data_IF_790712461082
#
_entry.id   IF_790712461082
#
_cell.length_a   1.000
_cell.length_b   1.000
_cell.length_c   1.000
_cell.angle_alpha   90.00
_cell.angle_beta   90.00
_cell.angle_gamma   90.00
#
_symmetry.space_group_name_H-M   'P 1'
#
loop_
_entity.id
_entity.type
_entity.pdbx_description
1 polymer ?
#
# COMPACT_ATOMS: atom_id res chain seq x y z
N UNK A 1 -3.39 34.07 -1.44
CA UNK A 1 -2.44 33.46 -0.15
C UNK A 1 -2.29 31.67 -0.76
N UNK A 2 -1.14 31.39 -0.87
CA UNK A 2 -1.43 29.69 -0.60
C UNK A 2 -1.71 29.34 0.43
N UNK A 3 -2.66 28.52 0.61
CA UNK A 3 -2.87 27.95 2.18
C UNK A 3 -1.89 26.51 2.15
N UNK A 4 -1.03 26.14 3.11
CA UNK A 4 -0.51 25.30 3.69
C UNK A 4 -1.15 24.59 4.77
N UNK A 5 -0.76 23.40 4.40
CA UNK A 5 -1.02 22.20 5.44
C UNK A 5 0.83 22.02 6.37
N UNK A 6 0.82 22.38 7.82
CA UNK A 6 1.85 22.30 8.92
C UNK A 6 1.43 20.50 8.79
N UNK A 7 2.68 19.33 9.19
CA UNK A 7 2.78 18.49 10.02
C UNK A 7 3.83 18.15 10.59
N UNK A 8 3.39 17.51 11.60
CA UNK A 8 4.92 17.40 12.75
C UNK A 8 5.01 15.95 13.51
N UNK A 9 6.14 15.82 13.65
CA UNK A 9 6.04 14.50 14.59
C UNK A 9 7.26 14.48 15.71
N UNK A 10 6.69 14.71 16.71
CA UNK A 10 7.65 15.26 18.22
C UNK A 10 7.52 13.62 18.56
N UNK A 11 9.01 13.62 19.20
CA UNK A 11 9.61 12.87 20.12
C UNK A 11 10.20 13.52 21.27
N UNK A 12 10.42 12.43 22.58
CA UNK A 12 10.92 12.88 23.49
C UNK A 12 12.43 11.82 24.14
N UNK A 13 13.18 12.25 22.60
CA UNK A 13 14.40 11.53 22.84
C UNK A 13 15.72 12.57 22.95
N UNK A 14 16.87 12.09 22.73
CA UNK A 14 17.86 12.90 23.42
C UNK A 14 18.33 14.17 23.38
N UNK A 15 17.44 14.86 22.10
CA UNK A 15 17.36 15.85 21.17
C UNK A 15 18.44 16.31 20.11
N UNK A 16 18.72 17.65 19.93
CA UNK A 16 19.69 17.34 18.49
C UNK A 16 20.17 19.25 18.74
N UNK A 17 21.59 19.35 19.04
CA UNK A 17 22.28 20.28 19.78
C UNK A 17 22.43 21.22 18.67
N UNK A 18 22.26 22.48 19.05
CA UNK A 18 21.61 23.68 18.15
C UNK A 18 22.55 24.04 16.95
N UNK A 19 23.80 23.74 17.40
CA UNK A 19 24.49 23.62 16.43
C UNK A 19 24.81 22.87 15.44
N UNK A 20 24.24 21.72 15.35
CA UNK A 20 24.27 20.63 14.21
C UNK A 20 22.51 20.38 13.89
N UNK A 21 21.32 20.87 13.91
CA UNK A 21 20.39 21.18 13.64
C UNK A 21 20.27 21.62 12.44
N UNK A 22 20.80 22.40 11.92
CA UNK A 22 20.65 22.65 10.18
C UNK A 22 21.61 21.47 9.17
N UNK A 23 22.51 21.24 10.18
CA UNK A 23 23.38 20.14 9.01
C UNK A 23 23.14 18.48 8.94
N UNK A 24 21.57 18.06 10.10
CA UNK A 24 20.88 16.70 10.16
C UNK A 24 20.22 16.68 9.04
N UNK A 25 20.09 17.57 8.07
CA UNK A 25 19.11 16.79 6.91
C UNK A 25 20.32 17.07 5.75
N UNK A 26 21.38 17.06 5.67
CA UNK A 26 22.68 16.22 4.83
C UNK A 26 22.91 15.09 4.52
N UNK A 27 23.17 14.91 3.61
CA UNK A 27 23.21 12.95 2.84
C UNK A 27 24.46 12.60 3.74
N UNK A 28 24.33 11.46 4.44
CA UNK A 28 25.39 10.97 4.96
C UNK A 28 25.98 11.74 6.68
N UNK A 29 24.90 12.25 6.89
CA UNK A 29 25.98 13.28 8.32
C UNK A 29 24.55 12.23 9.60
N UNK A 30 25.56 12.21 10.64
CA UNK A 30 25.12 12.18 12.04
C UNK A 30 25.64 12.46 12.94
N UNK A 31 25.10 12.53 14.37
CA UNK A 31 25.48 13.62 15.01
C UNK A 31 26.41 13.05 15.97
N UNK A 32 27.00 11.85 15.97
CA UNK A 32 28.30 11.04 16.70
C UNK A 32 29.47 10.32 15.68
N UNK A 33 30.22 10.60 15.98
CA UNK A 33 31.31 9.97 15.08
C UNK A 33 31.76 8.72 15.93
N UNK A 34 32.00 8.14 16.91
CA UNK A 34 32.25 7.22 17.89
C UNK A 34 31.31 6.19 19.04
N UNK A 35 31.01 5.03 19.02
CA UNK A 35 30.92 4.13 19.45
C UNK A 35 30.15 3.70 20.48
N UNK A 36 28.87 3.97 19.76
CA UNK A 36 27.57 3.62 20.62
C UNK A 36 26.67 2.59 19.55
N UNK A 37 27.36 1.12 19.05
CA UNK A 37 25.86 0.67 18.27
C UNK A 37 25.31 0.39 19.21
N UNK A 38 23.81 1.28 18.93
CA UNK A 38 22.80 0.72 19.24
C UNK A 38 21.40 1.29 18.00
N UNK A 39 21.95 2.08 18.08
CA UNK A 39 20.51 2.94 16.98
C UNK A 39 21.64 3.26 15.57
N UNK A 40 21.99 2.20 14.49
CA UNK A 40 22.37 2.39 13.36
C UNK A 40 21.63 3.40 11.81
N UNK A 41 22.05 3.68 11.11
CA UNK A 41 20.99 4.07 9.58
C UNK A 41 21.95 4.97 9.10
N UNK A 42 22.06 4.89 7.81
CA UNK A 42 22.78 5.61 6.88
C UNK A 42 23.10 7.22 6.96
N UNK A 43 22.06 7.39 7.91
CA UNK A 43 22.12 9.72 7.40
C UNK A 43 21.42 9.94 6.27
N UNK A 44 20.77 9.12 5.36
CA UNK A 44 20.06 9.44 4.29
C UNK A 44 18.56 9.62 4.99
N UNK A 45 17.68 9.63 5.91
CA UNK A 45 16.12 9.53 5.93
C UNK A 45 15.90 10.78 5.94
N UNK A 46 16.57 11.70 7.06
CA UNK A 46 16.03 13.38 6.74
C UNK A 46 16.28 13.75 5.17
N UNK A 47 17.51 13.44 4.57
CA UNK A 47 17.78 14.21 3.60
C UNK A 47 16.46 13.84 2.38
N UNK A 48 16.29 12.68 2.25
CA UNK A 48 14.59 12.04 1.78
C UNK A 48 13.89 12.83 1.73
N UNK A 49 13.53 13.20 2.91
CA UNK A 49 12.57 13.37 3.45
C UNK A 49 11.84 15.22 3.55
N UNK A 50 13.54 15.80 3.47
CA UNK A 50 13.85 17.22 2.69
C UNK A 50 13.50 17.31 1.45
N UNK A 51 14.05 16.82 0.94
CA UNK A 51 13.88 16.24 -0.52
C UNK A 51 12.60 16.41 -1.19
N UNK A 52 12.13 15.17 -0.45
CA UNK A 52 10.67 14.95 -1.30
C UNK A 52 9.58 15.86 -0.42
N UNK A 53 9.69 16.80 0.75
CA UNK A 53 8.81 18.04 0.94
C UNK A 53 8.94 19.23 0.03
N UNK A 54 10.10 19.35 -0.36
CA UNK A 54 11.05 20.76 -0.71
C UNK A 54 10.43 20.12 -2.74
N UNK A 55 10.29 18.83 -3.12
CA UNK A 55 9.63 18.50 -4.34
C UNK A 55 8.00 19.02 -4.30
N UNK A 56 7.61 18.88 -3.77
CA UNK A 56 6.37 18.98 -3.08
C UNK A 56 5.63 20.48 -2.83
N UNK A 57 7.06 21.22 -3.25
CA UNK A 57 6.67 22.83 -3.23
C UNK A 57 6.47 23.06 -2.08
N UNK A 58 7.13 22.08 -0.51
CA UNK A 58 6.57 22.49 1.02
C UNK A 58 8.60 22.73 1.30
N UNK A 59 8.59 22.82 2.80
CA UNK A 59 9.35 22.99 3.05
C UNK A 59 9.68 22.12 4.42
N UNK A 60 10.77 21.57 5.28
CA UNK A 60 11.09 20.84 6.04
C UNK A 60 12.08 21.42 7.27
N UNK A 61 11.91 21.55 8.88
CA UNK A 61 12.60 22.19 10.04
C UNK A 61 12.82 20.98 11.20
N UNK A 62 13.25 21.77 11.62
CA UNK A 62 13.07 21.10 13.41
C UNK A 62 13.26 21.63 14.46
N UNK A 63 12.57 21.72 15.55
CA UNK A 63 12.53 22.50 16.73
C UNK A 63 13.38 21.45 17.51
N UNK A 64 14.20 21.35 18.43
CA UNK A 64 15.02 20.82 19.63
C UNK A 64 15.67 21.01 20.58
N UNK A 65 15.14 20.38 21.24
CA UNK A 65 15.86 20.54 23.07
C UNK A 65 16.29 19.11 23.47
N UNK A 66 16.51 19.17 24.87
CA UNK A 66 17.25 18.34 25.56
C UNK A 66 16.33 16.96 25.83
N UNK A 67 15.15 17.39 25.84
CA UNK A 67 13.95 16.62 25.82
C UNK A 67 13.76 15.94 24.52
N UNK A 68 13.86 16.04 23.64
CA UNK A 68 13.36 15.61 22.54
C UNK A 68 13.11 16.52 21.56
N UNK A 69 12.39 16.29 20.40
CA UNK A 69 12.40 16.73 18.80
C UNK A 69 11.44 17.16 18.33
N UNK A 70 10.97 18.26 17.40
CA UNK A 70 10.10 18.01 16.93
C UNK A 70 10.43 18.09 15.04
N UNK A 71 10.07 17.46 14.38
CA UNK A 71 10.22 17.50 12.57
C UNK A 71 9.16 18.31 12.34
N UNK A 72 8.95 19.11 11.43
CA UNK A 72 7.80 20.08 10.56
C UNK A 72 8.43 19.80 9.60
N UNK A 73 7.02 19.96 8.51
CA UNK A 73 7.29 19.88 7.27
C UNK A 73 5.80 20.24 6.90
N UNK A 74 5.83 21.63 5.37
CA UNK A 74 4.93 21.81 5.05
C UNK A 74 4.74 21.11 3.67
N UNK A 75 3.38 21.13 3.22
CA UNK A 75 2.88 21.08 2.09
C UNK A 75 1.61 21.95 0.96
N UNK A 76 1.78 22.35 0.27
CA UNK A 76 1.21 23.42 -0.62
C UNK A 76 -0.12 22.56 -0.55
N UNK A 77 -1.61 23.80 -0.07
CA UNK A 77 -2.59 22.89 -0.49
C UNK A 77 -3.18 23.85 -1.44
N UNK A 78 -3.90 22.87 -2.64
CA UNK A 78 -4.42 23.71 -3.86
C UNK A 78 -6.16 22.82 -3.40
N UNK A 79 -7.39 23.56 -2.68
CA UNK A 79 -8.25 23.21 -2.59
C UNK A 79 -8.99 23.44 -3.80
N UNK A 80 -9.44 22.14 -4.55
CA UNK A 80 -10.54 21.87 -5.99
C UNK A 80 -11.93 21.91 -4.88
N UNK A 81 -12.02 23.17 -4.90
CA UNK A 81 -13.37 23.50 -4.54
C UNK A 81 -14.36 23.38 -5.95
N UNK A 82 -14.83 21.85 -5.52
CA UNK A 82 -16.01 21.85 -6.86
C UNK A 82 -17.33 22.14 -6.20
N UNK A 83 -18.37 22.79 -7.09
CA UNK A 83 -19.33 23.65 -6.64
C UNK A 83 -20.36 22.61 -6.11
N UNK A 84 -20.72 23.15 -4.77
CA UNK A 84 -21.28 22.38 -3.95
C UNK A 84 -23.09 22.75 -4.76
N UNK A 85 -23.10 20.97 -5.08
CA UNK A 85 -24.15 20.97 -6.54
C UNK A 85 -23.60 19.51 -7.37
N UNK A 86 -22.17 19.91 -7.34
CA UNK A 86 -21.65 18.70 -8.02
C UNK A 86 -21.20 17.57 -6.61
N UNK A 87 -22.29 16.77 -5.83
CA UNK A 87 -21.93 15.39 -5.30
C UNK A 87 -21.43 15.07 -6.37
N UNK A 88 -20.43 14.11 -5.76
CA UNK A 88 -19.46 13.37 -6.76
C UNK A 88 -20.46 12.71 -7.35
N UNK A 89 -20.88 12.73 -8.08
CA UNK A 89 -21.97 11.48 -9.07
C UNK A 89 -20.25 10.91 -9.54
N UNK A 90 -20.05 9.74 -8.30
CA UNK A 90 -18.83 8.68 -8.61
C UNK A 90 -19.82 8.45 -10.54
N UNK A 91 -19.03 9.03 -11.19
CA UNK A 91 -19.19 8.32 -13.43
C UNK A 91 -18.92 7.27 -12.94
N UNK A 92 -18.25 6.56 -11.95
CA UNK A 92 -18.15 5.11 -12.02
C UNK A 92 -19.31 4.42 -10.96
N UNK A 93 -20.72 4.83 -11.06
CA UNK A 93 -21.63 3.96 -10.69
C UNK A 93 -22.21 3.12 -11.41
N UNK A 94 -21.54 2.55 -12.27
CA UNK A 94 -21.16 1.44 -13.19
C UNK A 94 -20.97 0.12 -12.47
N UNK A 95 -22.14 -0.35 -11.36
CA UNK A 95 -22.37 -1.20 -10.26
C UNK A 95 -21.81 -1.52 -9.33
N UNK A 96 -22.68 -0.73 -8.08
CA UNK A 96 -22.10 -1.22 -6.87
C UNK A 96 -22.05 -2.81 -6.50
N UNK A 97 -20.99 -3.02 -6.78
CA UNK A 97 -20.38 -4.84 -6.54
C UNK A 97 -20.77 -4.59 -5.11
N UNK A 98 -22.21 -4.48 -4.33
CA UNK A 98 -22.53 -4.34 -2.78
C UNK A 98 -21.97 -6.00 -2.10
N UNK A 99 -21.87 -7.39 -2.61
CA UNK A 99 -22.17 -8.52 -2.08
C UNK A 99 -20.85 -9.21 -2.25
N UNK A 100 -19.69 -8.94 -2.50
CA UNK A 100 -18.52 -9.80 -2.92
C UNK A 100 -18.03 -9.54 -1.35
N UNK A 101 -17.81 -11.19 -1.45
CA UNK A 101 -16.55 -11.43 -0.40
C UNK A 101 -14.17 -11.01 -1.21
N UNK A 102 -14.14 -10.21 -0.27
CA UNK A 102 -12.51 -10.93 -0.98
C UNK A 102 -11.56 -11.03 -0.27
N UNK A 103 -10.73 -12.18 -0.46
CA UNK A 103 -9.31 -12.51 0.50
C UNK A 103 -8.31 -11.74 -0.40
N UNK A 104 -7.51 -10.98 0.63
CA UNK A 104 -6.08 -10.14 0.38
C UNK A 104 -4.86 -11.38 0.99
N UNK A 105 -4.08 -12.01 0.30
CA UNK A 105 -3.22 -12.80 0.77
C UNK A 105 -1.82 -11.88 0.39
N UNK A 106 -1.34 -11.19 1.54
CA UNK A 106 -0.48 -9.51 1.52
C UNK A 106 0.33 -10.13 2.71
N UNK A 107 1.63 -10.14 2.75
CA UNK A 107 2.37 -10.66 4.19
C UNK A 107 2.79 -8.86 4.37
N UNK A 108 2.77 -7.98 4.10
CA UNK A 108 2.85 -6.19 4.69
C UNK A 108 1.43 -5.76 4.92
N UNK A 109 1.45 -5.69 6.42
CA UNK A 109 0.00 -5.06 7.01
C UNK A 109 -0.06 -3.55 6.22
N UNK A 110 1.16 -2.38 5.60
CA UNK A 110 0.71 -1.56 4.91
C UNK A 110 0.27 -1.64 3.78
N UNK A 111 1.07 -2.90 2.99
CA UNK A 111 0.17 -2.99 1.81
C UNK A 111 -1.50 -3.74 1.92
N UNK A 112 -1.34 -4.72 3.00
CA UNK A 112 -2.90 -4.98 3.04
C UNK A 112 -4.01 -3.84 3.75
N UNK A 113 -3.45 -3.15 4.32
CA UNK A 113 -4.26 -1.85 5.01
C UNK A 113 -3.98 -0.80 3.32
N UNK A 114 -3.66 -0.63 2.88
CA UNK A 114 -3.54 0.13 1.37
C UNK A 114 -5.07 -0.44 1.02
N UNK A 115 -4.59 -1.65 -0.08
CA UNK A 115 -5.85 -2.43 -0.79
C UNK A 115 -7.37 -2.74 0.43
N UNK A 116 -7.65 -2.40 1.39
CA UNK A 116 -8.29 -2.69 2.25
C UNK A 116 -9.13 -0.90 1.82
N UNK A 117 -8.47 -0.53 1.89
CA UNK A 117 -9.24 1.61 1.59
C UNK A 117 -9.34 1.38 0.62
N UNK A 118 -8.48 1.14 -0.81
CA UNK A 118 -8.73 0.94 -2.19
C UNK A 118 -10.23 0.38 -2.41
N UNK A 119 -10.72 -0.95 -1.75
CA UNK A 119 -11.67 -2.13 -2.17
C UNK A 119 -13.19 -1.85 -1.03
N UNK A 120 -12.90 -0.36 -0.11
CA UNK A 120 -13.54 -0.57 0.84
C UNK A 120 -15.43 0.08 0.20
N UNK A 121 -15.39 0.23 -1.13
CA UNK A 121 -16.53 0.62 -1.81
C UNK A 121 -16.62 0.02 -2.73
N UNK A 122 -15.68 -1.70 -3.18
CA UNK A 122 -16.05 -2.41 -3.91
C UNK A 122 -16.36 -3.88 -3.51
N UNK A 123 -15.77 -3.98 -1.94
CA UNK A 123 -16.48 -5.21 -1.30
C UNK A 123 -17.08 -5.18 -0.14
N UNK A 124 -18.30 -5.88 -0.29
CA UNK A 124 -18.91 -6.50 1.64
C UNK A 124 -18.10 -6.80 2.52
N UNK A 125 -16.63 -7.43 2.24
CA UNK A 125 -16.23 -8.33 3.35
C UNK A 125 -14.73 -8.29 2.45
N UNK A 126 -13.72 -8.51 3.73
CA UNK A 126 -12.41 -8.36 3.09
C UNK A 126 -11.90 -8.74 4.51
N UNK A 127 -11.02 -10.20 3.76
CA UNK A 127 -10.46 -11.61 4.74
C UNK A 127 -8.85 -10.88 4.24
N UNK A 128 -8.24 -11.34 5.58
CA UNK A 128 -6.68 -11.25 4.85
C UNK A 128 -5.76 -12.89 5.47
N UNK A 129 -4.96 -12.87 4.24
CA UNK A 129 -4.06 -13.68 4.67
C UNK A 129 -2.75 -13.25 4.62
N UNK A 130 -1.73 -13.31 5.77
CA UNK A 130 -0.41 -13.10 5.65
C UNK A 130 0.62 -14.17 5.07
N UNK A 131 0.07 -15.37 4.87
CA UNK A 131 0.77 -15.73 3.60
C UNK A 131 0.15 -17.01 2.89
N UNK A 132 0.54 -17.75 2.06
CA UNK A 132 -0.12 -18.46 0.98
C UNK A 132 -0.64 -19.89 1.41
N UNK A 133 -0.09 -20.29 2.84
CA UNK A 133 -0.77 -21.30 3.52
C UNK A 133 -2.12 -20.43 4.21
N UNK A 134 -2.13 -19.97 4.82
CA UNK A 134 -3.59 -19.18 5.33
C UNK A 134 -4.63 -18.59 4.20
N UNK A 135 -4.05 -18.22 3.22
CA UNK A 135 -5.12 -18.34 1.71
C UNK A 135 -5.92 -19.42 1.13
N UNK A 136 -4.72 -20.57 1.34
CA UNK A 136 -5.34 -21.47 1.23
C UNK A 136 -6.15 -22.32 1.86
N UNK A 137 -6.06 -21.98 3.23
CA UNK A 137 -7.53 -22.28 4.43
C UNK A 137 -7.93 -21.68 4.48
N UNK A 138 -7.84 -20.13 3.87
CA UNK A 138 -9.25 -19.35 4.09
C UNK A 138 -10.06 -19.98 2.61
N UNK A 139 -9.72 -20.22 1.35
CA UNK A 139 -10.37 -20.62 0.70
C UNK A 139 -11.36 -21.98 0.23
N UNK A 140 -10.69 -22.80 1.86
CA UNK A 140 -10.95 -23.81 2.05
C UNK A 140 -12.51 -23.91 2.73
N UNK A 141 -12.31 -22.96 3.46
CA UNK A 141 -13.34 -22.49 4.85
C UNK A 141 -14.35 -21.86 4.85
N UNK A 142 -14.02 -20.87 3.86
CA UNK A 142 -14.90 -19.72 3.05
C UNK A 142 -15.26 -19.76 2.00
N UNK A 143 -16.30 -20.23 1.65
CA UNK A 143 -16.87 -20.93 0.12
C UNK A 143 -17.71 -19.30 -0.32
N UNK A 144 -18.05 -18.72 0.75
CA UNK A 144 -18.28 -17.19 0.18
C UNK A 144 -17.18 -16.39 -0.44
N UNK A 145 -16.09 -16.86 -0.22
CA UNK A 145 -14.80 -15.65 -0.78
C UNK A 145 -14.86 -15.91 -2.56
N UNK A 146 -15.47 -15.01 -3.05
CA UNK A 146 -16.17 -14.67 -4.78
C UNK A 146 -14.44 -14.10 -5.36
N UNK A 147 -13.39 -13.92 -4.58
CA UNK A 147 -12.10 -13.59 -5.77
C UNK A 147 -10.99 -13.10 -4.22
N UNK A 148 -9.75 -13.85 -5.46
CA UNK A 148 -8.48 -13.40 -4.39
C UNK A 148 -7.67 -13.07 -5.06
N UNK A 149 -7.06 -11.31 -4.04
CA UNK A 149 -5.66 -10.87 -4.55
C UNK A 149 -4.64 -11.31 -3.47
N UNK A 150 -3.53 -11.99 -4.56
CA UNK A 150 -2.88 -13.02 -4.14
C UNK A 150 -1.52 -12.23 -4.60
N UNK A 151 -0.84 -11.87 -3.44
CA UNK A 151 0.88 -11.53 -3.67
C UNK A 151 1.44 -12.58 -3.92
N UNK A 152 2.52 -12.31 -5.06
CA UNK A 152 3.50 -13.41 -5.18
C UNK A 152 4.28 -14.13 -4.57
N UNK A 153 5.30 -12.91 -4.09
CA UNK A 153 6.22 -12.92 -2.55
C UNK A 153 5.40 -12.87 -1.52
N UNK A 154 5.35 -13.80 -0.95
CA UNK A 154 5.01 -14.18 0.92
C UNK A 154 5.92 -15.42 1.40
N UNK A 155 5.96 -15.08 2.52
CA UNK A 155 7.06 -16.13 3.31
C UNK A 155 5.92 -17.64 3.50
N UNK A 156 6.87 -18.61 4.06
CA UNK A 156 5.99 -20.02 4.30
C UNK A 156 5.54 -20.14 2.79
N UNK A 157 4.57 -20.32 2.21
CA UNK A 157 4.02 -20.46 1.17
C UNK A 157 3.81 -19.35 0.07
N UNK A 158 4.73 -19.25 -1.13
CA UNK A 158 4.05 -18.17 -1.99
C UNK A 158 3.30 -18.12 -2.84
N UNK A 159 3.04 -17.06 -3.89
CA UNK A 159 1.96 -16.85 -4.56
C UNK A 159 1.19 -17.91 -5.62
N UNK A 160 1.98 -18.45 -5.70
CA UNK A 160 2.21 -19.42 -7.16
C UNK A 160 1.60 -20.48 -6.80
N UNK A 161 2.37 -21.51 -5.39
CA UNK A 161 1.98 -22.44 -5.37
C UNK A 161 0.61 -22.41 -4.41
N UNK A 162 -0.03 -21.40 -3.53
CA UNK A 162 -1.10 -20.84 -3.48
C UNK A 162 -2.35 -21.11 -4.11
N UNK A 163 -2.05 -20.42 -5.22
CA UNK A 163 -2.97 -20.62 -6.28
C UNK A 163 -2.85 -21.90 -7.05
N UNK A 164 -2.18 -22.58 -7.44
CA UNK A 164 -2.30 -23.96 -7.74
C UNK A 164 -2.97 -24.84 -6.68
N UNK A 165 -2.64 -24.85 -5.57
CA UNK A 165 -3.48 -25.78 -3.68
C UNK A 165 -4.96 -25.10 -4.40
N UNK A 166 -5.21 -23.42 -4.05
CA UNK A 166 -6.52 -23.07 -4.52
C UNK A 166 -7.22 -23.73 -5.50
N UNK A 167 -7.01 -23.85 -6.32
CA UNK A 167 -7.48 -23.96 -7.97
C UNK A 167 -7.77 -25.27 -7.93
N UNK A 168 -6.98 -26.20 -7.46
CA UNK A 168 -7.33 -27.81 -6.84
C UNK A 168 -8.63 -27.94 -6.47
N UNK A 169 -9.39 -27.26 -4.68
CA UNK A 169 -9.95 -26.88 -4.37
C UNK A 169 -11.40 -26.20 -4.96
N UNK A 170 -10.83 -25.26 -5.65
CA UNK A 170 -11.67 -24.54 -6.68
C UNK A 170 -11.60 -23.72 -7.81
N UNK A 171 -11.57 -24.74 -8.90
CA UNK A 171 -11.38 -24.36 -9.77
C UNK A 171 -11.30 -23.09 -10.62
N UNK A 172 -13.02 -22.61 -10.40
CA UNK A 172 -13.34 -21.59 -10.67
C UNK A 172 -13.40 -20.20 -9.85
N UNK A 173 -12.45 -20.08 -8.80
CA UNK A 173 -12.48 -19.20 -8.06
C UNK A 173 -11.41 -17.99 -8.64
N UNK A 174 -12.01 -16.79 -9.49
CA UNK A 174 -11.08 -15.85 -9.42
C UNK A 174 -10.23 -15.14 -8.76
N UNK A 175 -8.68 -15.38 -9.09
CA UNK A 175 -7.42 -14.85 -8.40
C UNK A 175 -6.75 -13.86 -9.56
N UNK A 176 -6.53 -12.99 -9.18
CA UNK A 176 -5.89 -11.77 -9.44
C UNK A 176 -4.22 -11.92 -8.65
N UNK A 177 -2.91 -12.64 -9.62
CA UNK A 177 -1.79 -12.13 -9.07
C UNK A 177 -1.39 -10.39 -8.79
N UNK A 178 -0.93 -10.03 -7.39
CA UNK A 178 0.34 -8.80 -7.35
C UNK A 178 1.52 -9.86 -7.47
N UNK A 179 2.28 -8.51 -8.59
CA UNK A 179 3.46 -8.76 -8.90
C UNK A 179 4.40 -7.76 -9.14
N UNK A 180 5.66 -7.86 -8.18
CA UNK A 180 6.71 -6.87 -7.96
C UNK A 180 7.05 -5.85 -9.36
N UNK A 181 7.07 -6.81 -10.46
CA UNK A 181 7.45 -6.21 -11.36
C UNK A 181 7.13 -6.54 -12.81
N UNK A 182 6.80 -5.07 -13.90
CA UNK A 182 6.04 -5.65 -14.65
C UNK A 182 7.21 -6.16 -16.06
N UNK A 183 7.97 -7.23 -15.45
CA UNK A 183 9.77 -8.07 -16.13
C UNK A 183 8.59 -9.02 -16.91
N UNK A 184 9.21 -9.25 -18.11
CA UNK A 184 8.72 -10.24 -19.17
C UNK A 184 8.93 -11.50 -18.42
N UNK A 185 7.96 -12.18 -18.36
CA UNK A 185 7.55 -13.27 -17.72
C UNK A 185 6.82 -13.32 -16.51
N UNK A 186 6.80 -12.92 -16.00
CA UNK A 186 5.90 -13.01 -14.40
C UNK A 186 4.58 -13.25 -14.91
N UNK A 187 4.28 -12.69 -15.94
CA UNK A 187 2.32 -12.70 -16.14
C UNK A 187 2.41 -14.07 -16.30
N UNK A 188 3.24 -14.16 -17.34
CA UNK A 188 3.36 -16.18 -17.77
C UNK A 188 3.38 -17.04 -16.95
N UNK A 189 4.43 -16.88 -15.35
CA UNK A 189 4.47 -17.62 -14.35
C UNK A 189 3.15 -17.65 -13.85
N UNK A 190 2.35 -16.16 -13.51
CA UNK A 190 0.84 -16.41 -13.16
C UNK A 190 -0.02 -17.07 -13.26
N UNK A 191 -0.18 -17.18 -14.87
CA UNK A 191 -1.16 -17.52 -15.90
C UNK A 191 -1.06 -19.10 -16.00
N UNK A 192 0.40 -19.29 -15.74
CA UNK A 192 0.72 -20.75 -15.74
C UNK A 192 0.39 -21.87 -14.13
N UNK A 193 0.21 -20.72 -13.18
CA UNK A 193 -0.20 -21.25 -11.38
C UNK A 193 -1.22 -21.26 -11.83
N UNK A 194 -2.31 -20.89 -12.70
CA UNK A 194 -3.63 -20.65 -12.66
C UNK A 194 -4.25 -19.38 -12.06
N UNK A 195 -3.67 -18.19 -12.24
CA UNK A 195 -4.41 -16.90 -12.07
C UNK A 195 -4.90 -16.53 -12.75
N UNK A 196 -6.52 -16.08 -12.94
CA UNK A 196 -7.18 -15.40 -13.87
C UNK A 196 -6.68 -13.80 -14.69
N UNK A 197 -5.94 -13.14 -13.42
CA UNK A 197 -5.33 -12.32 -13.85
C UNK A 197 -4.46 -11.52 -13.06
N UNK A 198 -3.44 -10.59 -13.48
CA UNK A 198 -2.73 -9.93 -12.61
C UNK A 198 -2.51 -8.43 -12.96
N UNK A 199 -1.72 -8.28 -11.37
CA UNK A 199 -1.81 -6.56 -11.37
C UNK A 199 -0.22 -6.05 -10.75
N UNK A 200 0.39 -5.28 -11.77
CA UNK A 200 1.65 -4.65 -11.28
C UNK A 200 1.64 -3.81 -10.22
N UNK A 201 2.70 -3.93 -8.98
CA UNK A 201 3.10 -3.23 -8.21
C UNK A 201 3.79 -1.87 -8.70
N UNK A 202 3.23 -0.36 -8.50
CA UNK A 202 2.28 -0.07 -6.82
C UNK A 202 0.94 -0.14 -8.10
N UNK A 203 0.46 -0.63 -7.20
CA UNK A 203 -1.23 -0.96 -7.26
C UNK A 203 -1.95 0.08 -8.05
N UNK A 204 -2.62 0.48 -8.91
CA UNK A 204 -3.47 1.61 -9.12
C UNK A 204 -4.98 0.93 -9.08
N UNK A 205 -5.55 1.91 -8.27
CA UNK A 205 -6.65 1.75 -7.95
C UNK A 205 -7.84 1.42 -9.57
N UNK A 206 -8.02 2.21 -9.93
CA UNK A 206 -8.48 2.39 -11.13
C UNK A 206 -8.21 1.51 -11.91
N UNK A 207 -7.28 0.57 -12.23
CA UNK A 207 -6.63 -0.47 -12.46
C UNK A 207 -7.31 -1.87 -11.99
N UNK A 208 -7.41 -1.79 -10.98
CA UNK A 208 -7.34 -2.82 -9.54
C UNK A 208 -9.04 -3.09 -10.19
N UNK A 209 -9.36 -1.77 -9.75
CA UNK A 209 -11.62 -2.35 -10.05
C UNK A 209 -11.91 -2.44 -11.22
N UNK A 210 -11.21 -2.13 -12.04
CA UNK A 210 -11.68 -2.77 -13.43
C UNK A 210 -11.51 -4.10 -13.63
N UNK A 211 -10.12 -4.59 -13.05
CA UNK A 211 -9.78 -6.10 -13.49
C UNK A 211 -10.69 -6.92 -12.69
N UNK A 212 -11.31 -6.34 -11.33
CA UNK A 212 -12.39 -7.10 -10.40
C UNK A 212 -13.71 -7.00 -10.92
N UNK A 213 -14.09 -5.68 -11.64
CA UNK A 213 -15.41 -6.10 -12.33
C UNK A 213 -15.27 -6.85 -13.34
N UNK A 214 -14.36 -7.20 -14.05
CA UNK A 214 -14.06 -7.86 -15.38
C UNK A 214 -14.67 -9.34 -15.41
N UNK A 215 -14.12 -9.66 -13.64
CA UNK A 215 -13.95 -11.10 -13.11
C UNK A 215 -15.47 -11.66 -12.26
N UNK A 216 -15.71 -10.58 -11.55
CA UNK A 216 -16.92 -10.86 -11.20
C UNK A 216 -18.38 -10.45 -12.10
N UNK A 217 -18.17 -9.82 -13.03
CA UNK A 217 -19.45 -9.18 -13.66
C UNK A 217 -19.72 -10.06 -14.60
N UNK A 218 -18.57 -10.71 -15.11
CA UNK A 218 -18.68 -12.22 -16.04
C UNK A 218 -19.44 -13.42 -15.89
N UNK A 219 -20.27 -12.90 -14.89
CA UNK A 219 -20.91 -14.66 -13.71
C UNK A 219 -22.12 -14.39 -14.08
N UNK A 220 -22.77 -13.27 -14.25
CA UNK A 220 -24.19 -12.50 -14.23
C UNK A 220 -24.72 -13.03 -15.96
N UNK A 221 -23.89 -13.33 -16.70
CA UNK A 221 -24.79 -13.47 -17.81
C UNK A 221 -24.54 -15.13 -18.00
N UNK A 222 -24.45 -16.02 -17.43
CA UNK A 222 -24.14 -17.42 -18.16
C UNK A 222 -25.15 -18.09 -17.45
#
# INVERSE_FOLDING_TARGET
RSTELKFFVKDTGIGIPSDKQEFIFDVFRQIEDTHTRTYGGTGIGLSISKRLAELLGGRMWVDSDPNGSSFYFTIPLELIVEPAGSGIKDELSSASIADITILIAEDDESSFEFLKVVLKKTAQFILWASNGEEAVSHCKNHPEIDLVLMDINMPVMNGYDATKAIKELRPNLPIIAQTAYAIAGDREKSLAAGCDDYISKPIKRKELIDKINKLITGKSEA
#
